data_IF_878953385125
#
_entry.id   IF_878953385125
#
_cell.length_a   1.000
_cell.length_b   1.000
_cell.length_c   1.000
_cell.angle_alpha   90.00
_cell.angle_beta   90.00
_cell.angle_gamma   90.00
#
_symmetry.space_group_name_H-M   'P 1'
#
loop_
_entity.id
_entity.type
_entity.pdbx_description
1 polymer ?
#
# COMPACT_ATOMS: atom_id res chain seq x y z
N UNK A 1 33.53 -9.23 -35.52
CA UNK A 1 32.13 -10.00 -35.48
C UNK A 1 32.43 -10.10 -33.74
N UNK A 2 32.24 -9.86 -32.77
CA UNK A 2 32.36 -9.37 -31.02
C UNK A 2 31.06 -10.38 -30.54
N UNK A 3 30.94 -11.88 -30.59
CA UNK A 3 30.10 -12.51 -29.97
C UNK A 3 30.63 -12.74 -28.11
N UNK A 4 30.41 -11.50 -27.40
CA UNK A 4 29.77 -11.29 -26.28
C UNK A 4 28.58 -11.55 -25.83
N UNK A 5 28.36 -12.58 -26.32
CA UNK A 5 26.51 -13.11 -25.55
C UNK A 5 26.82 -12.64 -24.21
N UNK A 6 26.06 -11.11 -23.22
CA UNK A 6 26.26 -11.69 -22.16
C UNK A 6 25.79 -12.93 -21.13
N UNK A 7 27.49 -13.53 -20.86
CA UNK A 7 26.96 -14.67 -20.15
C UNK A 7 25.95 -14.39 -18.90
N UNK A 8 24.86 -14.39 -18.86
CA UNK A 8 23.62 -14.52 -17.86
C UNK A 8 24.45 -15.22 -16.46
N UNK A 9 25.09 -14.53 -15.68
CA UNK A 9 25.81 -15.34 -13.91
C UNK A 9 23.99 -15.97 -13.64
N UNK A 10 24.51 -17.17 -12.97
CA UNK A 10 23.67 -17.66 -11.92
C UNK A 10 22.83 -16.93 -10.49
N UNK A 11 24.14 -15.80 -10.23
CA UNK A 11 23.57 -14.59 -9.76
C UNK A 11 22.15 -13.76 -10.27
N UNK A 12 22.29 -13.48 -11.61
CA UNK A 12 21.47 -12.87 -12.81
C UNK A 12 19.96 -13.51 -12.55
N UNK A 13 20.44 -14.78 -13.03
CA UNK A 13 18.65 -15.48 -12.86
C UNK A 13 18.45 -15.50 -11.26
N UNK A 14 19.28 -15.62 -10.09
CA UNK A 14 18.76 -15.41 -9.33
C UNK A 14 17.60 -14.07 -8.58
N UNK A 15 18.43 -12.87 -9.06
CA UNK A 15 17.74 -11.70 -8.99
C UNK A 15 16.57 -11.57 -9.67
N UNK A 16 16.67 -11.65 -10.89
CA UNK A 16 15.54 -11.84 -11.58
C UNK A 16 14.02 -12.50 -11.25
N UNK A 17 14.35 -13.98 -10.86
CA UNK A 17 13.73 -14.95 -10.04
C UNK A 17 13.12 -13.79 -8.44
N UNK A 18 14.06 -13.10 -7.71
CA UNK A 18 13.93 -12.27 -6.88
C UNK A 18 12.74 -11.28 -7.51
N UNK A 19 13.04 -10.43 -8.29
CA UNK A 19 12.49 -9.45 -8.76
C UNK A 19 10.98 -9.52 -9.51
N UNK A 20 10.71 -11.00 -10.15
CA UNK A 20 9.53 -11.08 -10.38
C UNK A 20 8.29 -12.05 -9.03
N UNK A 21 9.01 -12.45 -7.95
CA UNK A 21 8.29 -12.89 -6.96
C UNK A 21 7.87 -10.98 -6.29
N UNK A 22 9.10 -10.20 -6.20
CA UNK A 22 8.94 -9.15 -5.51
C UNK A 22 7.35 -8.25 -6.62
N UNK A 23 7.55 -7.96 -7.58
CA UNK A 23 6.52 -7.20 -8.58
C UNK A 23 5.40 -8.28 -8.18
N UNK A 24 5.02 -9.92 -8.41
CA UNK A 24 3.87 -10.59 -8.02
C UNK A 24 3.24 -9.93 -6.85
N UNK A 25 4.34 -10.13 -5.81
CA UNK A 25 3.89 -9.48 -4.27
C UNK A 25 2.83 -8.69 -4.56
N UNK A 26 3.92 -7.27 -4.62
CA UNK A 26 2.81 -5.92 -5.11
C UNK A 26 1.44 -5.73 -5.93
N UNK A 27 1.40 -6.54 -6.53
CA UNK A 27 0.24 -6.67 -7.60
C UNK A 27 -0.68 -7.78 -6.53
N UNK A 28 -0.43 -8.46 -5.85
CA UNK A 28 -1.44 -9.40 -5.19
C UNK A 28 -1.56 -8.36 -3.73
N UNK A 29 -1.00 -6.98 -3.77
CA UNK A 29 -1.68 -6.01 -2.10
C UNK A 29 -2.30 -5.14 -3.31
N UNK A 30 -2.16 -4.94 -4.59
CA UNK A 30 -2.88 -3.82 -4.58
C UNK A 30 -4.02 -4.19 -5.22
N UNK A 31 -4.07 -5.63 -5.42
CA UNK A 31 -5.85 -6.32 -5.44
C UNK A 31 -6.38 -6.46 -4.53
N UNK A 32 -5.37 -6.87 -3.42
CA UNK A 32 -5.94 -7.01 -1.95
C UNK A 32 -6.79 -5.20 -1.62
N UNK A 33 -6.10 -4.40 -2.04
CA UNK A 33 -6.42 -2.99 -1.44
C UNK A 33 -8.02 -2.37 -2.28
N UNK A 34 -7.86 -2.52 -3.35
CA UNK A 34 -9.60 -2.41 -3.88
C UNK A 34 -10.45 -3.13 -3.22
N UNK A 35 -10.07 -4.37 -2.88
CA UNK A 35 -11.17 -4.89 -2.09
C UNK A 35 -11.38 -4.27 -0.81
N UNK A 36 -10.23 -3.58 -0.12
CA UNK A 36 -10.60 -2.80 1.39
C UNK A 36 -11.38 -1.77 1.18
N UNK A 37 -11.27 -1.06 -0.35
CA UNK A 37 -11.87 0.22 -0.97
C UNK A 37 -13.10 0.01 -1.01
N UNK A 38 -13.73 -1.10 -1.70
CA UNK A 38 -14.97 -1.53 -1.85
C UNK A 38 -15.35 -1.91 -0.55
N UNK A 39 -15.36 -2.59 0.40
CA UNK A 39 -15.87 -2.66 1.60
C UNK A 39 -16.39 -1.48 2.70
N UNK A 40 -14.85 -0.85 2.42
CA UNK A 40 -15.12 0.39 3.52
C UNK A 40 -16.13 1.68 2.53
N UNK A 41 -16.10 1.75 1.45
CA UNK A 41 -17.52 2.50 0.75
C UNK A 41 -18.60 1.75 1.12
N UNK A 42 -18.95 0.19 0.83
CA UNK A 42 -19.63 -0.04 0.91
C UNK A 42 -20.75 -0.36 2.14
N UNK A 43 -19.91 -0.22 3.45
CA UNK A 43 -20.01 -0.74 4.94
C UNK A 43 -20.76 0.87 5.39
N UNK A 44 -19.69 2.04 5.03
CA UNK A 44 -20.08 3.29 5.55
C UNK A 44 -21.26 3.57 4.69
N UNK A 45 -21.55 3.11 3.53
CA UNK A 45 -22.80 3.72 2.63
C UNK A 45 -23.87 3.02 3.56
N UNK A 46 -24.08 1.59 4.11
CA UNK A 46 -25.52 1.01 4.61
C UNK A 46 -25.55 1.82 6.19
N UNK A 47 -24.14 2.29 6.71
CA UNK A 47 -24.25 2.65 7.99
C UNK A 47 -24.82 4.23 8.07
N UNK A 48 -24.71 5.11 6.87
CA UNK A 48 -25.06 6.16 6.55
C UNK A 48 -26.84 6.05 6.14
N UNK A 49 -27.20 5.40 5.05
CA UNK A 49 -28.15 4.96 4.65
C UNK A 49 -29.39 4.39 5.96
N UNK A 50 -28.55 3.67 6.87
CA UNK A 50 -29.39 3.34 7.87
C UNK A 50 -29.71 4.01 8.59
N UNK A 51 -28.17 5.38 9.14
CA UNK A 51 -28.39 5.95 10.18
C UNK A 51 -29.94 7.05 9.70
N UNK A 52 -29.72 7.13 8.45
CA UNK A 52 -30.74 8.41 8.37
C UNK A 52 -32.51 7.81 7.95
N UNK A 53 -32.40 6.25 7.74
CA UNK A 53 -33.79 6.17 7.65
C UNK A 53 -34.59 5.59 8.69
N UNK A 54 -34.00 4.78 9.67
CA UNK A 54 -34.05 4.59 10.83
C UNK A 54 -33.80 5.46 12.05
N UNK A 55 -34.16 7.02 11.62
CA UNK A 55 -33.99 8.17 12.84
C UNK A 55 -32.44 7.72 13.76
N UNK A 56 -31.64 7.18 13.54
CA UNK A 56 -30.40 6.66 14.17
C UNK A 56 -29.12 7.26 14.30
N UNK A 57 -29.09 8.84 14.44
CA UNK A 57 -27.50 9.49 14.38
C UNK A 57 -26.43 8.68 14.51
N UNK A 58 -26.56 7.62 15.72
CA UNK A 58 -25.60 6.94 16.25
C UNK A 58 -24.64 6.07 15.44
N UNK A 59 -25.40 5.87 14.55
CA UNK A 59 -25.22 4.88 13.32
C UNK A 59 -23.96 5.42 12.40
N UNK A 60 -23.98 6.86 12.20
CA UNK A 60 -23.01 7.59 11.16
C UNK A 60 -21.76 8.05 12.13
N UNK A 61 -21.55 7.46 13.31
CA UNK A 61 -20.32 7.69 14.36
C UNK A 61 -19.61 6.16 14.33
N UNK A 62 -20.18 5.52 14.02
CA UNK A 62 -19.85 4.48 13.69
C UNK A 62 -19.36 4.34 12.56
N UNK A 63 -20.05 4.85 11.15
CA UNK A 63 -19.69 4.50 9.90
C UNK A 63 -18.52 5.09 9.76
N UNK A 64 -18.41 6.56 10.83
CA UNK A 64 -16.92 7.28 10.36
C UNK A 64 -16.25 7.43 11.18
N UNK A 65 -16.10 5.87 12.46
CA UNK A 65 -15.08 5.38 13.31
C UNK A 65 -14.47 4.07 11.98
N UNK A 66 -15.15 4.05 11.57
CA UNK A 66 -15.21 2.22 10.87
C UNK A 66 -14.67 3.18 9.41
N UNK A 67 -14.80 4.02 9.05
CA UNK A 67 -14.53 5.04 7.43
C UNK A 67 -12.51 5.34 7.78
N UNK A 68 -12.85 6.50 9.22
CA UNK A 68 -11.32 5.84 9.65
C UNK A 68 -10.13 5.03 9.32
N UNK A 69 -10.57 4.18 10.68
CA UNK A 69 -9.99 2.66 10.46
C UNK A 69 -9.32 2.22 9.11
N UNK A 70 -10.44 2.14 8.32
CA UNK A 70 -9.85 1.60 6.77
C UNK A 70 -9.07 2.35 6.32
N UNK A 71 -9.23 4.06 6.56
CA UNK A 71 -7.72 4.66 6.10
C UNK A 71 -6.75 4.67 6.59
N UNK A 72 -6.50 4.13 7.96
CA UNK A 72 -5.35 3.40 8.46
C UNK A 72 -4.38 2.59 8.38
N UNK A 73 -5.89 1.28 7.80
CA UNK A 73 -5.05 0.15 7.31
C UNK A 73 -4.93 0.33 5.88
N UNK A 74 -5.45 0.91 5.31
CA UNK A 74 -4.68 1.28 3.72
C UNK A 74 -3.33 2.23 4.09
N UNK A 75 -3.61 2.90 4.53
CA UNK A 75 -1.90 3.65 4.84
C UNK A 75 -1.02 3.11 5.50
N UNK A 76 -1.47 1.82 6.32
CA UNK A 76 -0.02 0.63 6.65
C UNK A 76 -0.10 0.07 5.70
N UNK A 77 -1.14 -0.54 4.44
CA UNK A 77 -0.47 -1.83 3.76
C UNK A 77 -0.02 -1.14 2.79
N UNK A 78 -0.13 0.24 2.26
CA UNK A 78 0.45 0.79 1.19
C UNK A 78 2.14 1.45 1.61
N UNK A 79 1.98 1.66 3.43
CA UNK A 79 3.76 1.67 3.68
C UNK A 79 4.63 0.35 3.95
N UNK A 80 3.67 -0.60 3.85
CA UNK A 80 4.37 -2.17 3.55
C UNK A 80 4.83 -2.42 2.12
N UNK A 81 3.69 -1.83 1.38
CA UNK A 81 3.98 -2.21 -0.01
C UNK A 81 5.20 -0.98 -1.02
N UNK A 82 5.47 0.12 0.20
CA UNK A 82 6.54 1.03 -0.57
C UNK A 82 7.75 0.01 0.18
N UNK A 83 7.91 -0.15 1.20
CA UNK A 83 9.10 -0.94 2.12
C UNK A 83 9.76 -1.78 0.68
N UNK A 84 8.94 -2.36 0.02
CA UNK A 84 9.68 -3.53 -0.87
C UNK A 84 10.23 -2.92 -2.02
N UNK A 85 9.71 -1.52 -2.61
CA UNK A 85 10.16 -0.89 -4.01
C UNK A 85 11.56 -1.41 -3.82
N UNK A 86 12.26 -0.38 -2.54
CA UNK A 86 13.49 -0.06 -2.25
C UNK A 86 14.14 -1.54 -2.66
N UNK A 87 14.19 -2.63 -2.82
CA UNK A 87 14.29 -3.78 -3.12
C UNK A 87 14.42 -3.60 -4.67
N UNK A 88 13.43 -3.65 -5.32
CA UNK A 88 13.54 -3.70 -6.75
C UNK A 88 14.13 -2.60 -7.12
N UNK A 89 13.76 -1.53 -7.01
CA UNK A 89 15.09 -0.45 -7.70
C UNK A 89 16.12 -0.85 -7.40
N UNK A 90 17.24 -1.21 -6.27
CA UNK A 90 18.24 -2.22 -6.18
C UNK A 90 18.64 -3.36 -7.43
N UNK A 91 17.79 -3.77 -7.62
CA UNK A 91 17.69 -5.06 -8.33
C UNK A 91 18.04 -4.74 -9.88
N UNK A 92 16.82 -3.67 -10.40
CA UNK A 92 16.92 -2.76 -11.68
C UNK A 92 18.56 -2.13 -11.95
N UNK A 93 18.54 -1.49 -10.83
CA UNK A 93 20.13 -0.37 -10.81
C UNK A 93 21.25 -1.71 -11.17
N UNK A 94 21.17 -3.19 -10.23
CA UNK A 94 22.49 -4.26 -11.25
C UNK A 94 22.23 -4.71 -12.68
N UNK A 95 20.85 -4.80 -12.63
CA UNK A 95 20.70 -4.88 -14.50
C UNK A 95 20.98 -3.77 -15.29
N UNK A 96 20.77 -2.48 -14.66
CA UNK A 96 21.45 -1.26 -15.38
C UNK A 96 23.15 -1.08 -15.26
N UNK A 97 23.40 -1.83 -14.49
CA UNK A 97 25.24 -1.33 -14.59
C UNK A 97 25.69 -0.77 -13.70
N UNK A 98 24.73 -0.13 -12.63
CA UNK A 98 24.86 0.94 -11.67
C UNK A 98 25.80 0.10 -10.57
N UNK A 99 25.36 -0.87 -9.94
CA UNK A 99 25.52 -1.73 -8.62
C UNK A 99 26.28 -2.87 -8.94
N UNK A 100 27.39 -3.25 -9.09
CA UNK A 100 27.57 -4.61 -9.45
C UNK A 100 28.16 -5.83 -8.20
N UNK A 101 27.60 -5.35 -6.93
CA UNK A 101 27.96 -6.12 -6.24
C UNK A 101 26.55 -6.26 -5.41
N UNK A 102 25.43 -7.27 -5.64
CA UNK A 102 24.15 -7.24 -4.78
C UNK A 102 23.81 -8.63 -4.71
N UNK A 103 23.55 -9.17 -3.36
CA UNK A 103 23.53 -10.23 -2.82
C UNK A 103 22.00 -10.99 -3.41
N UNK A 104 21.49 -11.61 -3.68
CA UNK A 104 20.29 -12.25 -4.09
C UNK A 104 19.63 -12.54 -2.79
N UNK A 105 18.39 -12.53 -2.61
CA UNK A 105 17.05 -13.22 -1.61
C UNK A 105 17.22 -12.77 -0.45
N UNK A 106 17.46 -11.04 -0.59
CA UNK A 106 17.58 -10.20 0.81
C UNK A 106 16.07 -9.36 1.20
N UNK A 107 15.03 -10.29 0.51
CA UNK A 107 14.13 -9.42 0.63
C UNK A 107 13.76 -8.92 1.82
N UNK A 108 13.54 -9.76 2.80
CA UNK A 108 13.09 -9.30 4.50
C UNK A 108 13.99 -8.23 5.14
N UNK A 109 15.16 -8.59 4.74
CA UNK A 109 16.42 -7.90 5.42
C UNK A 109 16.38 -6.20 4.65
N UNK A 110 15.64 -6.37 3.28
CA UNK A 110 16.04 -4.80 3.01
C UNK A 110 14.52 -3.92 2.86
N UNK A 111 13.56 -4.95 3.15
CA UNK A 111 12.05 -4.52 3.98
C UNK A 111 12.50 -4.07 5.20
N UNK A 112 13.12 -4.52 6.06
CA UNK A 112 12.96 -4.09 7.32
C UNK A 112 13.67 -2.54 7.81
N UNK A 113 15.41 -3.16 6.80
CA UNK A 113 15.61 -1.24 6.60
C UNK A 113 14.91 -0.45 5.99
N UNK A 114 13.79 -0.67 4.98
CA UNK A 114 13.92 0.60 4.25
C UNK A 114 12.17 0.47 5.02
N UNK A 115 11.28 -0.37 6.21
CA UNK A 115 10.54 0.10 7.13
C UNK A 115 11.15 0.85 8.29
N UNK A 116 11.87 0.76 8.70
CA UNK A 116 12.49 1.40 9.88
C UNK A 116 12.91 3.04 9.53
N UNK A 117 13.30 2.83 8.11
CA UNK A 117 14.31 4.27 7.59
C UNK A 117 13.12 5.23 7.21
N UNK A 118 11.50 4.76 6.63
CA UNK A 118 10.54 5.67 6.70
C UNK A 118 9.68 5.85 8.19
N UNK A 119 9.62 4.78 8.89
CA UNK A 119 8.85 4.85 10.32
C UNK A 119 7.50 5.67 10.42
N UNK A 120 7.41 6.65 11.40
CA UNK A 120 5.97 7.64 11.20
C UNK A 120 5.64 8.05 10.43
N UNK A 121 6.70 9.10 9.87
CA UNK A 121 6.89 10.04 9.16
C UNK A 121 6.24 9.69 7.90
N UNK A 122 6.74 8.64 7.21
CA UNK A 122 6.39 7.56 5.75
C UNK A 122 4.71 7.17 5.95
N UNK A 123 4.41 7.16 7.18
CA UNK A 123 2.79 6.81 7.15
C UNK A 123 2.26 7.56 6.92
N UNK A 124 2.27 8.23 7.59
CA UNK A 124 1.68 10.02 7.68
C UNK A 124 1.63 10.58 5.99
N UNK A 125 2.80 10.70 5.32
CA UNK A 125 2.92 11.10 4.40
C UNK A 125 1.90 10.38 3.12
N UNK A 126 1.84 9.00 3.39
CA UNK A 126 1.28 8.00 2.56
C UNK A 126 -0.49 8.21 2.83
N UNK A 127 -0.63 8.74 4.21
CA UNK A 127 -2.38 8.78 4.17
C UNK A 127 -2.38 9.96 3.91
N UNK A 128 -1.53 10.68 3.66
CA UNK A 128 -1.99 12.11 2.52
C UNK A 128 -1.94 11.79 1.28
N UNK A 129 -1.56 10.57 0.58
CA UNK A 129 -1.86 10.32 -0.87
C UNK A 129 -3.30 10.62 -1.36
N UNK A 130 -3.56 10.78 -2.49
CA UNK A 130 -5.08 11.64 -3.21
C UNK A 130 -5.99 10.46 -3.17
N UNK A 131 -4.99 8.91 -3.61
CA UNK A 131 -5.77 7.68 -3.81
C UNK A 131 -5.92 7.10 -2.29
N UNK A 132 -5.34 7.16 -1.25
CA UNK A 132 -5.92 6.44 -0.46
C UNK A 132 -6.83 7.86 0.41
N UNK A 133 -6.57 8.73 0.83
CA UNK A 133 -7.51 9.66 1.49
C UNK A 133 -8.97 9.79 0.65
N UNK A 134 -9.09 9.74 -0.47
CA UNK A 134 -10.24 9.88 -1.23
C UNK A 134 -11.33 9.09 -1.24
N UNK A 135 -11.27 7.48 -0.66
CA UNK A 135 -11.65 6.75 -0.53
C UNK A 135 -12.57 6.91 0.85
N UNK A 136 -11.86 6.73 1.73
CA UNK A 136 -12.21 6.44 3.36
C UNK A 136 -12.25 7.97 3.90
N UNK A 137 -10.88 8.85 4.15
CA UNK A 137 -10.84 9.84 4.33
C UNK A 137 -11.83 10.65 4.18
N UNK A 138 -12.21 10.66 3.27
CA UNK A 138 -13.45 12.02 2.18
C UNK A 138 -14.69 11.46 3.38
N UNK A 139 -15.01 10.29 3.17
CA UNK A 139 -16.13 9.30 3.77
C UNK A 139 -16.46 9.54 5.52
N UNK A 140 -15.22 9.60 6.05
CA UNK A 140 -14.84 9.88 7.47
C UNK A 140 -15.60 11.25 7.80
N UNK A 141 -15.10 12.33 6.49
CA UNK A 141 -15.16 13.47 6.66
C UNK A 141 -16.68 13.71 6.72
N UNK A 142 -17.10 13.28 5.95
CA UNK A 142 -18.83 13.57 5.12
C UNK A 142 -19.16 12.92 6.57
N UNK A 143 -19.12 12.19 7.21
CA UNK A 143 -20.10 11.10 8.28
C UNK A 143 -20.09 12.52 9.37
N UNK A 144 -18.72 12.58 9.68
CA UNK A 144 -18.50 13.26 10.79
C UNK A 144 -19.48 15.02 10.93
N UNK A 145 -19.27 15.53 9.59
CA UNK A 145 -19.88 16.76 9.70
C UNK A 145 -21.71 16.36 9.42
N UNK A 146 -21.64 15.24 9.10
CA UNK A 146 -23.69 14.86 8.90
C UNK A 146 -23.76 14.87 10.23
N UNK A 147 -23.05 14.07 11.06
CA UNK A 147 -23.07 13.47 12.56
C UNK A 147 -22.97 14.87 13.42
N UNK A 148 -22.27 15.99 13.43
CA UNK A 148 -22.60 16.73 13.94
C UNK A 148 -23.68 17.63 13.53
N UNK A 149 -24.29 17.97 12.56
CA UNK A 149 -24.99 18.39 12.33
C UNK A 149 -26.95 17.83 12.40
N UNK A 150 -27.15 16.43 12.81
CA UNK A 150 -27.69 15.73 13.12
C UNK A 150 -28.16 15.17 14.40
#
# INVERSE_FOLDING_TARGET
>A
MNEQGTVVTQRDQQLEAEYFHLTHLIDSFDQKSLTIKAWSVTLAGILAGSGAFFDRPSLLWVGMLGSLMFWLVEGHWKAFQSAHYARIEKIEAHFRGEVDDIAPFQTADSWERSRRAGGSRELLRILGWRHVFLPHGLMALSLLVAGLLL
#
